data_IF_348419207747
#
_entry.id   IF_348419207747
#
_cell.length_a   1.000
_cell.length_b   1.000
_cell.length_c   1.000
_cell.angle_alpha   90.00
_cell.angle_beta   90.00
_cell.angle_gamma   90.00
#
_symmetry.space_group_name_H-M   'P 1'
#
loop_
_entity.id
_entity.type
_entity.pdbx_description
1 polymer ?
#
# COMPACT_ATOMS: atom_id res chain seq x y z
N UNK A 1 23.76 0.11 -22.37
CA UNK A 1 23.58 -0.02 -21.06
C UNK A 1 22.37 -0.93 -20.53
N UNK A 2 22.60 -2.22 -20.70
CA UNK A 2 21.72 -3.45 -20.33
C UNK A 2 21.08 -3.12 -18.67
N UNK A 3 19.81 -3.13 -18.62
CA UNK A 3 19.64 -3.45 -17.01
C UNK A 3 19.05 -4.63 -17.71
N UNK A 4 20.00 -5.66 -16.11
CA UNK A 4 19.13 -6.59 -15.74
C UNK A 4 18.14 -7.11 -15.40
N UNK A 5 17.57 -7.82 -16.42
CA UNK A 5 16.15 -8.79 -16.53
C UNK A 5 15.90 -9.15 -14.75
N UNK A 6 15.49 -9.02 -13.96
CA UNK A 6 14.88 -8.64 -12.77
C UNK A 6 13.77 -10.67 -12.78
N UNK A 7 14.70 -11.44 -12.35
CA UNK A 7 14.08 -12.75 -12.78
C UNK A 7 14.21 -12.83 -11.09
N UNK A 8 14.79 -12.49 -10.41
CA UNK A 8 14.73 -12.41 -8.88
C UNK A 8 12.54 -12.20 -8.57
N UNK A 9 12.70 -13.06 -7.93
CA UNK A 9 10.97 -12.88 -7.32
C UNK A 9 10.98 -11.63 -6.48
N UNK A 10 10.01 -10.89 -6.71
CA UNK A 10 9.76 -9.42 -5.99
C UNK A 10 10.12 -9.53 -4.68
N UNK A 11 10.96 -8.61 -3.84
CA UNK A 11 11.06 -8.37 -2.69
C UNK A 11 10.50 -8.30 -1.87
N UNK A 12 9.75 -8.90 -0.79
CA UNK A 12 8.43 -8.87 0.30
C UNK A 12 8.00 -7.52 0.48
N UNK A 13 6.68 -7.46 0.29
CA UNK A 13 6.15 -6.50 1.30
C UNK A 13 6.33 -6.57 2.62
N UNK A 14 5.90 -5.44 3.26
CA UNK A 14 6.16 -5.17 4.96
C UNK A 14 5.62 -6.54 5.73
N UNK A 15 4.04 -7.11 5.26
CA UNK A 15 3.03 -8.41 5.81
C UNK A 15 4.10 -9.71 5.72
N UNK A 16 4.75 -9.53 4.49
CA UNK A 16 5.32 -10.91 4.03
C UNK A 16 6.45 -11.04 4.41
N UNK A 17 7.12 -9.65 4.62
CA UNK A 17 8.66 -9.44 5.50
C UNK A 17 8.76 -9.75 7.00
N UNK A 18 7.76 -9.21 7.64
CA UNK A 18 7.64 -9.77 8.93
C UNK A 18 7.06 -11.19 9.21
N UNK A 19 6.29 -12.03 8.41
CA UNK A 19 6.18 -13.24 8.41
C UNK A 19 7.27 -14.23 8.61
N UNK A 20 8.14 -13.87 7.37
CA UNK A 20 9.37 -14.57 6.90
C UNK A 20 10.43 -14.06 8.32
N UNK A 21 10.48 -13.02 9.08
CA UNK A 21 11.39 -12.56 10.03
C UNK A 21 10.88 -13.45 11.31
N UNK A 22 9.20 -13.69 12.04
CA UNK A 22 8.59 -14.39 12.32
C UNK A 22 8.77 -16.35 12.21
N UNK A 23 9.20 -16.55 10.59
CA UNK A 23 9.55 -17.52 11.08
C UNK A 23 10.92 -18.20 10.83
N UNK A 24 11.80 -17.44 11.01
CA UNK A 24 13.23 -17.98 11.74
C UNK A 24 13.73 -17.51 9.79
N UNK A 25 13.47 -17.35 8.79
CA UNK A 25 14.04 -17.13 7.42
C UNK A 25 15.10 -16.30 7.32
N UNK A 26 15.33 -14.35 7.97
CA UNK A 26 15.63 -13.59 7.69
C UNK A 26 15.69 -13.09 9.30
N UNK A 27 16.98 -12.20 9.44
CA UNK A 27 17.06 -11.72 11.18
C UNK A 27 16.74 -10.43 11.07
N UNK A 28 16.13 -9.45 9.92
CA UNK A 28 15.18 -8.22 10.05
C UNK A 28 14.37 -7.85 9.05
N UNK A 29 14.29 -6.96 8.88
CA UNK A 29 12.65 -6.51 8.03
C UNK A 29 12.93 -4.95 7.72
N UNK A 30 12.88 -4.28 6.88
CA UNK A 30 12.35 -2.84 6.81
C UNK A 30 10.87 -3.20 7.00
N UNK A 31 10.36 -2.65 7.22
CA UNK A 31 8.41 -2.35 7.42
C UNK A 31 8.58 -0.94 7.43
N UNK A 32 7.52 -0.34 6.12
CA UNK A 32 6.81 1.14 5.70
C UNK A 32 5.43 0.89 7.03
N UNK A 33 5.16 0.15 8.25
CA UNK A 33 4.30 0.20 8.87
C UNK A 33 4.72 -0.31 10.40
N UNK A 34 3.87 0.07 11.25
CA UNK A 34 4.14 -0.86 12.67
C UNK A 34 3.83 -1.79 12.72
N UNK A 35 4.37 -2.79 13.35
CA UNK A 35 4.05 -4.34 13.92
C UNK A 35 2.53 -4.38 14.05
N UNK A 36 1.65 -5.14 14.22
CA UNK A 36 0.21 -5.35 14.43
C UNK A 36 0.45 -6.26 15.40
N UNK A 37 -0.52 -5.94 16.61
CA UNK A 37 -0.85 -6.74 18.14
C UNK A 37 -0.56 -8.37 17.41
N UNK A 38 -1.67 -8.92 16.49
CA UNK A 38 -1.03 -10.39 16.26
C UNK A 38 0.52 -10.90 15.99
N UNK A 39 1.10 -10.15 15.43
CA UNK A 39 2.60 -10.42 14.92
C UNK A 39 3.35 -10.41 16.19
N UNK A 40 2.92 -9.22 17.24
CA UNK A 40 3.49 -9.52 18.69
C UNK A 40 3.11 -10.87 19.16
N UNK A 41 2.04 -10.88 19.33
CA UNK A 41 1.09 -12.92 19.81
C UNK A 41 2.53 -13.36 19.10
N UNK A 42 2.24 -13.74 17.96
CA UNK A 42 2.88 -14.62 17.31
C UNK A 42 4.66 -14.72 17.54
N UNK A 43 5.31 -14.04 17.43
CA UNK A 43 6.36 -13.30 18.81
C UNK A 43 6.80 -14.36 19.81
N UNK A 44 5.69 -13.74 20.41
CA UNK A 44 5.30 -14.19 21.93
C UNK A 44 5.72 -15.56 22.39
N UNK A 45 4.94 -16.16 21.40
CA UNK A 45 4.41 -17.42 21.61
C UNK A 45 5.64 -18.53 20.91
N UNK A 46 6.29 -17.88 19.82
CA UNK A 46 7.35 -18.42 19.46
C UNK A 46 8.95 -18.08 20.22
N UNK A 47 9.26 -17.44 21.21
CA UNK A 47 9.69 -17.14 21.96
C UNK A 47 10.81 -16.16 21.06
N UNK A 48 9.97 -15.09 20.20
CA UNK A 48 10.98 -13.64 19.61
C UNK A 48 11.06 -12.65 20.78
N UNK A 49 11.60 -11.94 20.75
CA UNK A 49 11.66 -10.70 21.39
C UNK A 49 12.17 -9.73 19.66
N UNK A 50 11.03 -9.43 19.47
CA UNK A 50 10.90 -7.76 18.78
C UNK A 50 11.10 -6.84 19.12
N UNK A 51 12.24 -6.04 18.29
CA UNK A 51 11.97 -4.46 18.42
C UNK A 51 12.19 -3.81 16.79
N UNK A 52 11.23 -2.79 17.47
CA UNK A 52 10.94 -1.45 16.06
C UNK A 52 12.22 -0.31 16.22
N UNK A 53 12.55 0.23 15.03
CA UNK A 53 13.67 1.00 15.41
C UNK A 53 13.62 1.87 14.04
N UNK A 54 12.53 3.02 14.33
CA UNK A 54 11.70 4.08 13.67
C UNK A 54 13.38 4.46 12.53
N UNK A 55 13.56 4.37 11.61
CA UNK A 55 14.59 4.78 10.44
C UNK A 55 14.37 6.16 9.32
N UNK A 56 13.47 6.15 9.23
CA UNK A 56 12.16 7.29 8.16
C UNK A 56 11.24 7.51 8.18
N UNK A 57 10.91 8.48 7.97
CA UNK A 57 9.36 9.41 7.79
C UNK A 57 9.20 9.04 6.26
N UNK A 58 8.60 8.23 5.85
CA UNK A 58 8.23 8.67 4.05
C UNK A 58 6.39 8.63 4.04
N UNK A 59 6.28 9.12 3.44
CA UNK A 59 5.35 10.08 2.26
C UNK A 59 4.60 8.79 1.08
N UNK A 60 3.48 8.70 1.07
CA UNK A 60 2.92 8.27 -0.28
C UNK A 60 2.43 9.53 -1.23
N UNK A 61 2.74 9.41 -2.27
CA UNK A 61 2.63 10.09 -3.01
C UNK A 61 1.22 9.26 -4.35
N UNK A 62 0.00 10.14 -4.38
CA UNK A 62 -0.79 9.76 -5.40
C UNK A 62 -0.59 10.23 -6.91
N UNK A 63 -0.27 8.96 -8.04
CA UNK A 63 0.05 9.39 -9.30
C UNK A 63 -1.18 9.18 -9.76
N UNK A 64 -1.16 10.53 -11.73
CA UNK A 64 -2.32 9.61 -12.22
C UNK A 64 -1.83 10.14 -13.43
N UNK A 65 -2.10 9.56 -14.95
CA UNK A 65 -2.16 10.37 -16.19
C UNK A 65 -1.72 11.69 -16.48
N UNK A 66 -0.43 12.60 -16.32
CA UNK A 66 -0.47 13.77 -16.45
C UNK A 66 -1.09 14.59 -17.59
N UNK A 67 -1.11 13.89 -18.41
CA UNK A 67 -2.48 14.94 -19.82
C UNK A 67 -3.97 15.23 -19.13
N UNK A 68 -4.17 14.36 -17.79
CA UNK A 68 -5.30 14.43 -17.24
C UNK A 68 -5.63 16.45 -16.80
N UNK A 69 -4.29 16.67 -16.81
CA UNK A 69 -4.25 18.30 -16.44
C UNK A 69 -5.00 18.47 -15.10
N UNK A 70 -5.09 17.83 -14.28
CA UNK A 70 -5.59 18.32 -12.65
C UNK A 70 -4.86 18.98 -11.64
N UNK A 71 -5.53 19.82 -10.77
CA UNK A 71 -5.11 20.45 -9.91
C UNK A 71 -4.31 19.77 -8.87
N UNK A 72 -4.81 19.06 -8.58
CA UNK A 72 -5.13 18.09 -7.28
C UNK A 72 -6.59 17.16 -6.87
N UNK A 73 -5.91 16.19 -5.99
CA UNK A 73 -7.37 15.45 -5.30
C UNK A 73 -6.96 15.84 -3.90
N UNK A 74 -8.81 16.21 -3.26
CA UNK A 74 -8.52 15.94 -2.04
C UNK A 74 -8.31 14.27 -1.71
N UNK A 75 -8.37 14.43 -0.51
CA UNK A 75 -8.59 12.66 0.55
C UNK A 75 -10.08 12.51 0.39
N UNK A 76 -11.00 13.01 0.35
CA UNK A 76 -12.50 12.94 0.20
C UNK A 76 -12.59 12.23 -1.65
N UNK A 77 -11.85 13.28 -2.16
CA UNK A 77 -12.17 12.29 -3.70
C UNK A 77 -11.80 11.45 -3.68
N UNK A 78 -10.13 10.91 -3.33
CA UNK A 78 -9.05 9.52 -3.47
C UNK A 78 -9.94 8.51 -2.65
N UNK A 79 -10.62 9.04 -1.55
CA UNK A 79 -11.74 8.08 -0.95
C UNK A 79 -12.76 7.68 -2.06
N UNK A 80 -13.63 8.47 -2.24
CA UNK A 80 -14.76 8.45 -3.19
C UNK A 80 -14.17 7.34 -4.49
N UNK A 81 -13.37 7.31 -5.21
CA UNK A 81 -12.50 6.71 -6.24
C UNK A 81 -12.02 5.77 -6.09
N UNK A 82 -11.19 5.47 -4.81
CA UNK A 82 -11.07 4.17 -4.31
C UNK A 82 -12.34 2.97 -4.04
N UNK A 83 -13.45 3.94 -3.41
CA UNK A 83 -14.92 3.23 -2.92
C UNK A 83 -15.54 3.05 -4.36
N UNK A 84 -15.13 3.53 -5.48
CA UNK A 84 -16.39 3.59 -6.99
C UNK A 84 -17.45 4.13 -6.67
N UNK A 85 -17.77 5.24 -5.60
CA UNK A 85 -18.32 6.61 -6.07
C UNK A 85 -18.27 7.05 -7.22
N UNK A 86 -16.47 7.68 -7.08
CA UNK A 86 -16.18 8.44 -8.84
C UNK A 86 -15.82 7.38 -9.26
N UNK A 87 -16.14 7.08 -10.33
CA UNK A 87 -15.78 6.86 -11.61
C UNK A 87 -15.09 7.16 -12.75
N UNK A 88 -15.20 8.27 -13.36
CA UNK A 88 -15.07 8.91 -14.36
C UNK A 88 -14.10 10.69 -13.92
N UNK A 89 -12.89 10.46 -14.67
CA UNK A 89 -12.76 12.12 -14.60
C UNK A 89 -13.72 13.23 -14.66
N UNK A 90 -14.38 13.39 -15.29
CA UNK A 90 -15.71 14.02 -15.82
C UNK A 90 -16.20 14.78 -13.98
N UNK A 91 -16.45 13.64 -13.16
CA UNK A 91 -17.02 14.23 -12.22
C UNK A 91 -15.94 14.90 -11.01
N UNK A 92 -14.59 15.35 -11.71
CA UNK A 92 -13.88 16.12 -10.89
C UNK A 92 -13.49 17.56 -11.97
N UNK A 93 -14.13 17.58 -13.13
CA UNK A 93 -13.40 18.66 -13.80
C UNK A 93 -12.79 17.96 -14.76
N UNK A 94 -12.83 16.95 -15.03
CA UNK A 94 -11.46 16.47 -16.43
C UNK A 94 -12.06 15.93 -17.44
N UNK A 95 -11.28 15.15 -18.49
CA UNK A 95 -12.16 14.74 -19.69
C UNK A 95 -13.34 13.58 -19.19
N UNK A 96 -13.99 12.87 -20.05
CA UNK A 96 -14.83 12.05 -20.08
C UNK A 96 -13.74 10.49 -20.27
N UNK A 97 -13.72 10.00 -19.20
CA UNK A 97 -12.73 9.28 -19.37
C UNK A 97 -13.24 8.08 -17.84
N UNK A 98 -12.74 6.92 -18.23
CA UNK A 98 -13.32 5.82 -16.74
C UNK A 98 -11.81 6.15 -15.76
N UNK A 99 -12.00 5.99 -14.72
CA UNK A 99 -10.96 5.70 -14.04
C UNK A 99 -10.54 3.94 -13.37
N UNK A 100 -9.62 3.70 -13.39
CA UNK A 100 -9.26 2.56 -12.82
C UNK A 100 -7.77 2.52 -11.90
N UNK A 101 -8.55 2.26 -10.46
CA UNK A 101 -7.46 2.13 -9.69
C UNK A 101 -6.82 1.52 -9.21
N UNK A 102 -5.59 1.73 -9.05
CA UNK A 102 -4.32 0.69 -8.91
C UNK A 102 -4.29 1.06 -7.30
N UNK A 103 -3.99 0.20 -6.96
CA UNK A 103 -2.89 -0.54 -5.63
C UNK A 103 -2.36 -1.44 -5.49
N UNK A 104 -0.96 -1.64 -4.61
CA UNK A 104 -0.28 -2.69 -4.81
C UNK A 104 -1.06 -3.94 -3.68
N UNK A 105 -0.69 -4.86 -3.89
CA UNK A 105 -0.87 -6.56 -2.88
C UNK A 105 -1.24 -6.04 -1.21
N UNK A 106 -2.44 -6.64 -0.97
CA UNK A 106 -3.01 -6.54 0.32
C UNK A 106 -1.88 -6.47 1.28
N UNK A 107 -0.89 -7.17 1.26
CA UNK A 107 0.57 -7.54 1.73
C UNK A 107 1.41 -6.44 2.13
N UNK A 108 0.85 -5.19 1.02
CA UNK A 108 2.05 -3.66 1.35
C UNK A 108 1.86 -3.15 2.36
N UNK A 109 2.55 -2.69 2.92
CA UNK A 109 2.44 -1.76 4.15
C UNK A 109 2.01 0.35 3.45
N UNK A 110 2.10 0.14 2.07
CA UNK A 110 1.47 1.42 1.67
C UNK A 110 0.11 0.78 1.48
N UNK A 111 -0.41 -0.27 0.99
CA UNK A 111 -1.65 -0.89 0.68
C UNK A 111 -2.58 -0.41 2.29
N UNK A 112 -2.14 -0.89 3.17
CA UNK A 112 -1.92 -0.75 4.66
C UNK A 112 -2.40 0.51 5.14
N UNK A 113 -1.53 1.24 4.68
CA UNK A 113 -1.69 2.74 5.30
C UNK A 113 -2.33 3.66 4.39
N UNK A 114 -2.99 3.25 2.90
CA UNK A 114 -3.60 4.03 2.46
C UNK A 114 -5.41 3.47 3.09
N UNK A 115 -5.52 2.45 3.38
CA UNK A 115 -6.46 1.63 3.69
C UNK A 115 -6.74 2.68 4.96
N UNK A 116 -5.61 2.52 6.03
CA UNK A 116 -6.37 2.95 7.34
C UNK A 116 -6.48 4.63 7.31
N UNK A 117 -5.36 5.77 6.57
CA UNK A 117 -5.34 6.65 6.70
C UNK A 117 -6.53 7.82 5.55
N UNK A 118 -7.01 7.09 4.31
CA UNK A 118 -7.70 7.32 3.20
C UNK A 118 -9.15 6.73 3.51
N UNK A 119 -9.43 5.44 3.60
CA UNK A 119 -10.34 5.00 3.70
C UNK A 119 -11.35 4.90 4.78
N UNK A 120 -10.22 5.15 5.86
CA UNK A 120 -10.99 5.16 7.23
C UNK A 120 -11.84 3.96 7.87
N UNK A 121 -11.17 2.39 7.39
CA UNK A 121 -11.43 0.91 7.87
C UNK A 121 -12.48 0.77 6.78
N UNK A 122 -12.95 1.14 5.76
CA UNK A 122 -13.45 1.01 4.75
C UNK A 122 -12.85 -0.17 3.86
N UNK A 123 -13.06 -1.16 3.28
CA UNK A 123 -12.98 -1.73 2.11
C UNK A 123 -12.63 -1.05 0.96
N UNK A 124 -11.94 -1.87 0.31
CA UNK A 124 -11.66 -1.36 -1.36
C UNK A 124 -12.82 -1.94 -2.13
N UNK A 125 -13.35 -1.17 -3.32
CA UNK A 125 -14.16 -1.49 -4.13
C UNK A 125 -13.63 -2.37 -5.16
N UNK A 126 -14.75 -3.41 -5.35
CA UNK A 126 -14.39 -4.88 -6.66
C UNK A 126 -13.39 -3.75 -8.08
N UNK A 127 -13.63 -2.56 -8.21
CA UNK A 127 -13.02 -1.54 -9.31
C UNK A 127 -11.39 -1.86 -9.29
N UNK A 128 -10.97 -1.76 -7.74
CA UNK A 128 -9.26 -1.37 -7.47
C UNK A 128 -9.02 -3.20 -8.05
N UNK A 129 -7.61 -2.39 -9.03
CA UNK A 129 -6.66 -3.33 -9.22
C UNK A 129 -5.71 -3.56 -8.72
N UNK A 130 -5.48 -4.91 -7.91
CA UNK A 130 -4.38 -5.49 -6.76
C UNK A 130 -3.23 -5.65 -7.75
N UNK A 131 -2.11 -5.09 -7.80
CA UNK A 131 -1.08 -5.49 -8.57
C UNK A 131 0.52 -5.94 -7.68
#
# INVERSE_FOLDING_TARGET
>A
MYLPKWDAPLPPGSGSGIKMLLDGQISFVQSSRPLKDKEYEMAFQRGILLQQIPVAIDGIAIAVNPSLNLTGLTIKQLKDIYRGKITNWSQLGGAELEITPYARSIQSGTTDFFQYNVLGTEKFSDRVYFC
#
